data_IF_431113341898
#
_entry.id   IF_431113341898
#
_cell.length_a   1.000
_cell.length_b   1.000
_cell.length_c   1.000
_cell.angle_alpha   90.00
_cell.angle_beta   90.00
_cell.angle_gamma   90.00
#
_symmetry.space_group_name_H-M   'P 1'
#
loop_
_entity.id
_entity.type
_entity.pdbx_description
1 polymer ?
#
# COMPACT_ATOMS: atom_id res chain seq x y z
N UNK A 1 -25.24 9.42 -14.10
CA UNK A 1 -23.51 9.46 -14.64
C UNK A 1 -22.72 8.27 -13.79
N UNK A 2 -21.79 8.03 -14.77
CA UNK A 2 -20.81 7.09 -14.34
C UNK A 2 -19.86 7.69 -12.72
N UNK A 3 -19.71 9.12 -12.66
CA UNK A 3 -19.13 8.72 -11.56
C UNK A 3 -20.38 9.36 -10.60
N UNK A 4 -21.27 8.99 -10.66
CA UNK A 4 -22.31 8.69 -9.33
C UNK A 4 -22.73 7.72 -9.21
N UNK A 5 -22.46 6.74 -10.34
CA UNK A 5 -22.95 5.07 -10.00
C UNK A 5 -21.89 4.54 -8.98
N UNK A 6 -20.44 5.20 -9.66
CA UNK A 6 -18.84 4.21 -8.53
C UNK A 6 -19.71 5.39 -7.32
N UNK A 7 -19.69 6.34 -7.22
CA UNK A 7 -19.57 6.74 -5.55
C UNK A 7 -21.16 5.80 -5.10
N UNK A 8 -22.30 5.37 -5.55
CA UNK A 8 -23.42 4.57 -5.34
C UNK A 8 -22.47 3.27 -4.50
N UNK A 9 -21.77 2.79 -5.17
CA UNK A 9 -20.94 1.22 -4.87
C UNK A 9 -19.91 1.36 -4.23
N UNK A 10 -19.32 2.13 -3.78
CA UNK A 10 -17.92 2.50 -3.31
C UNK A 10 -18.06 2.20 -1.66
N UNK A 11 -19.45 2.21 -1.13
CA UNK A 11 -19.29 1.85 0.35
C UNK A 11 -18.91 0.29 0.59
N UNK A 12 -19.95 -0.40 -0.58
CA UNK A 12 -20.22 -1.89 -0.71
C UNK A 12 -18.43 -2.56 -0.52
N UNK A 13 -17.73 -1.61 -0.92
CA UNK A 13 -16.25 -2.11 -0.82
C UNK A 13 -15.31 -1.92 0.04
N UNK A 14 -16.27 -1.26 1.03
CA UNK A 14 -15.28 -0.70 2.67
C UNK A 14 -15.58 -1.68 3.20
N UNK A 15 -15.78 -2.89 3.67
CA UNK A 15 -16.01 -3.79 4.31
C UNK A 15 -14.80 -5.05 4.41
N UNK A 16 -14.60 -4.66 2.41
CA UNK A 16 -14.29 -5.83 2.19
C UNK A 16 -12.77 -5.79 2.07
N UNK A 17 -12.93 -4.37 2.16
CA UNK A 17 -11.17 -3.34 2.15
C UNK A 17 -10.82 -3.49 3.74
N UNK A 18 -11.58 -3.39 4.58
CA UNK A 18 -11.38 -3.40 5.64
C UNK A 18 -10.38 -4.58 6.32
N UNK A 19 -11.33 -5.80 5.58
CA UNK A 19 -10.68 -7.01 6.04
C UNK A 19 -9.76 -7.61 5.29
N UNK A 20 -9.16 -7.29 4.13
CA UNK A 20 -7.50 -7.18 3.37
C UNK A 20 -6.78 -7.40 3.76
N UNK A 21 -6.90 -6.21 4.70
CA UNK A 21 -5.25 -5.88 5.51
C UNK A 21 -4.91 -6.68 6.47
N UNK A 22 -6.09 -6.88 7.71
CA UNK A 22 -5.52 -8.05 8.75
C UNK A 22 -4.96 -9.24 7.76
N UNK A 23 -6.11 -9.67 6.69
CA UNK A 23 -5.72 -10.97 6.33
C UNK A 23 -4.10 -10.85 5.11
N UNK A 24 -4.04 -9.73 4.89
CA UNK A 24 -2.18 -9.85 4.35
C UNK A 24 -1.46 -9.52 5.33
N UNK A 25 -1.32 -9.47 6.50
CA UNK A 25 -0.50 -9.49 7.94
C UNK A 25 -0.24 -10.35 8.28
N UNK A 26 -1.22 -11.49 8.34
CA UNK A 26 -1.11 -13.06 8.46
C UNK A 26 -0.45 -13.66 7.27
N UNK A 27 -0.24 -13.14 6.24
CA UNK A 27 0.60 -13.84 5.27
C UNK A 27 2.64 -13.83 5.82
N UNK A 28 3.30 -14.74 4.98
CA UNK A 28 5.25 -14.42 5.53
C UNK A 28 5.32 -14.06 4.42
N UNK A 29 4.95 -13.66 2.92
CA UNK A 29 5.36 -13.30 1.64
C UNK A 29 4.65 -12.40 0.58
N UNK A 30 5.02 -11.18 0.38
CA UNK A 30 4.76 -10.19 0.05
C UNK A 30 5.58 -9.47 -1.54
N UNK A 31 4.64 -9.57 -2.72
CA UNK A 31 5.31 -8.10 -3.55
C UNK A 31 5.09 -7.11 -3.45
N UNK A 32 5.46 -6.30 -3.55
CA UNK A 32 5.30 -4.56 -3.05
C UNK A 32 6.00 -3.91 -4.69
N UNK A 33 5.36 -3.02 -4.56
CA UNK A 33 5.06 -2.37 -5.51
C UNK A 33 4.88 -1.19 -5.68
N UNK A 34 5.46 0.50 -6.15
CA UNK A 34 4.93 1.35 -6.67
C UNK A 34 4.84 2.45 -8.03
N UNK A 35 3.82 2.53 -8.23
CA UNK A 35 3.45 3.42 -9.70
C UNK A 35 3.35 4.66 -9.59
N UNK A 36 3.71 5.89 -10.40
CA UNK A 36 3.48 7.67 -10.17
C UNK A 36 1.94 7.18 -10.41
N UNK A 37 1.34 7.96 -10.47
CA UNK A 37 -0.13 7.97 -10.32
C UNK A 37 -0.49 9.67 -9.70
N UNK A 38 -1.47 10.71 -11.36
CA UNK A 38 -1.63 11.94 -11.10
C UNK A 38 -3.04 11.69 -10.30
N UNK A 39 -3.18 12.50 -8.95
CA UNK A 39 -4.81 13.09 -8.62
C UNK A 39 -4.51 14.47 -8.50
N UNK A 40 -5.49 14.56 -9.47
CA UNK A 40 -6.28 16.00 -9.34
C UNK A 40 -7.14 17.16 -8.35
N UNK A 41 -6.91 15.93 -7.08
CA UNK A 41 -7.91 16.25 -6.09
C UNK A 41 -6.43 18.04 -5.55
N UNK A 42 -7.09 18.86 -5.12
CA UNK A 42 -6.43 20.09 -4.06
C UNK A 42 -6.26 19.65 -2.74
N UNK A 43 -5.27 19.00 -2.35
CA UNK A 43 -4.60 18.90 -1.02
C UNK A 43 -3.63 19.81 -0.48
N UNK A 44 -4.18 20.73 0.92
CA UNK A 44 -3.10 21.56 1.72
C UNK A 44 -2.30 21.25 2.47
N UNK A 45 -1.03 22.28 1.71
CA UNK A 45 0.42 21.77 2.14
C UNK A 45 0.77 20.71 1.11
N UNK A 46 0.28 20.20 -0.18
CA UNK A 46 0.69 19.62 -1.47
C UNK A 46 1.10 19.90 -2.85
N UNK A 47 2.36 20.24 -2.99
CA UNK A 47 2.70 20.69 -4.40
C UNK A 47 2.59 19.50 -5.56
N UNK A 48 1.64 19.73 -6.56
CA UNK A 48 1.47 19.32 -7.70
C UNK A 48 0.74 17.80 -7.28
N UNK A 49 0.36 17.00 -8.36
CA UNK A 49 -0.53 16.31 -8.67
C UNK A 49 -0.04 14.33 -8.01
N UNK A 50 1.27 15.12 -8.17
CA UNK A 50 2.14 13.52 -8.20
C UNK A 50 1.73 12.71 -6.92
N UNK A 51 1.44 11.41 -7.18
CA UNK A 51 1.37 10.29 -6.23
C UNK A 51 1.57 9.42 -6.75
N UNK A 52 1.35 7.96 -5.78
CA UNK A 52 1.82 6.58 -5.93
C UNK A 52 0.79 6.14 -5.72
N UNK A 53 0.73 5.17 -6.57
CA UNK A 53 -0.43 3.90 -6.18
C UNK A 53 0.31 2.72 -6.14
N UNK A 54 0.51 2.20 -4.59
CA UNK A 54 1.30 0.87 -4.07
C UNK A 54 0.45 -0.07 -3.95
N UNK A 55 0.72 -1.05 -4.67
CA UNK A 55 0.26 -2.88 -4.61
C UNK A 55 1.37 -3.45 -3.67
N UNK A 56 0.27 -4.34 -2.71
CA UNK A 56 0.79 -4.78 -2.14
C UNK A 56 0.21 -6.42 -1.78
N UNK A 57 0.79 -7.72 -2.63
CA UNK A 57 0.53 -8.52 -3.22
C UNK A 57 0.59 -9.82 -1.98
N UNK A 58 -0.32 -11.07 -1.70
CA UNK A 58 0.38 -11.97 -1.05
C UNK A 58 -0.44 -13.15 -1.97
N UNK A 59 -0.51 -14.54 -1.20
CA UNK A 59 -0.88 -15.99 -1.94
C UNK A 59 -2.40 -15.25 -2.14
N UNK A 60 -3.04 -14.37 -0.93
CA UNK A 60 -4.38 -14.47 -0.96
C UNK A 60 -5.02 -12.92 -1.26
N UNK A 61 -4.56 -12.19 -1.39
CA UNK A 61 -4.65 -10.55 -0.66
C UNK A 61 -4.00 -9.83 -1.68
N UNK A 62 -4.51 -9.36 -2.57
CA UNK A 62 -4.18 -7.76 -3.68
C UNK A 62 -4.96 -6.79 -3.00
N UNK A 63 -4.05 -5.83 -2.14
CA UNK A 63 -4.08 -4.46 -1.27
C UNK A 63 -3.91 -3.28 -2.03
N UNK A 64 -4.52 -2.53 -2.50
CA UNK A 64 -4.10 -1.22 -3.33
C UNK A 64 -4.32 0.18 -1.87
N UNK A 65 -3.16 1.34 -2.07
CA UNK A 65 -3.12 2.22 -1.68
C UNK A 65 -2.77 3.18 -2.18
N UNK A 66 -3.33 4.51 -2.26
CA UNK A 66 -2.90 5.75 -3.02
C UNK A 66 -2.80 6.51 -1.96
N UNK A 67 -1.09 7.34 -2.26
CA UNK A 67 -0.45 7.73 -1.15
C UNK A 67 0.07 8.96 -2.12
N UNK A 68 0.18 9.97 -1.20
CA UNK A 68 0.92 11.16 -2.14
C UNK A 68 2.44 11.05 -1.91
N UNK A 69 2.83 10.18 -1.15
CA UNK A 69 4.56 9.98 -1.14
C UNK A 69 5.10 8.49 -1.52
N UNK A 70 6.18 8.53 -1.90
CA UNK A 70 6.99 7.38 -2.04
C UNK A 70 7.66 6.37 -0.87
N UNK A 71 7.33 6.89 0.84
CA UNK A 71 7.74 6.50 1.77
C UNK A 71 8.02 5.71 2.50
N UNK A 72 8.54 5.42 3.33
CA UNK A 72 8.61 3.65 4.11
C UNK A 72 7.44 3.57 4.79
N UNK A 73 6.71 5.01 4.93
CA UNK A 73 5.35 5.07 5.98
C UNK A 73 4.36 4.18 5.46
N UNK A 74 4.13 4.06 4.23
CA UNK A 74 3.12 3.28 3.71
C UNK A 74 3.34 2.20 4.10
N UNK A 75 4.47 1.36 3.30
CA UNK A 75 4.81 -0.18 4.06
C UNK A 75 4.44 -0.42 5.30
N UNK A 76 5.16 0.72 6.23
CA UNK A 76 5.07 0.43 7.87
C UNK A 76 3.45 0.47 7.83
N UNK A 77 2.88 1.51 7.48
CA UNK A 77 1.39 1.69 8.03
C UNK A 77 0.37 0.52 7.54
N UNK A 78 0.88 -0.47 6.39
CA UNK A 78 0.01 -1.23 6.05
C UNK A 78 0.57 -2.47 6.40
N UNK A 79 1.47 -2.68 6.83
CA UNK A 79 2.41 -4.09 7.67
C UNK A 79 2.09 -3.78 9.04
N UNK A 80 1.62 -2.71 9.57
CA UNK A 80 1.83 -2.65 10.88
C UNK A 80 1.11 -3.89 11.76
N UNK A 81 2.07 -4.22 12.72
CA UNK A 81 2.07 -5.46 13.30
C UNK A 81 2.66 -6.72 12.91
N UNK A 82 3.14 -6.64 11.87
CA UNK A 82 3.71 -7.94 10.68
C UNK A 82 5.34 -7.32 11.87
N UNK A 83 5.98 -9.06 11.82
CA UNK A 83 7.12 -8.85 12.49
C UNK A 83 8.35 -9.53 11.67
N UNK A 84 7.77 -10.85 10.77
CA UNK A 84 8.65 -11.04 10.27
C UNK A 84 8.25 -11.18 8.50
N UNK A 85 8.63 -11.81 7.46
CA UNK A 85 8.30 -12.70 6.87
C UNK A 85 9.37 -12.01 5.30
N UNK A 86 9.01 -12.29 4.01
CA UNK A 86 9.61 -12.04 2.84
C UNK A 86 8.88 -10.33 2.20
N UNK A 87 9.67 -9.52 1.54
CA UNK A 87 9.00 -8.57 0.85
C UNK A 87 9.92 -9.00 -0.63
N UNK A 88 9.63 -9.07 -1.53
CA UNK A 88 9.81 -9.39 -3.18
C UNK A 88 9.60 -7.47 -3.94
N UNK A 89 10.83 -6.64 -3.85
CA UNK A 89 10.93 -5.99 -4.45
C UNK A 89 12.13 -5.04 -5.22
N UNK A 90 11.97 -3.70 -5.57
CA UNK A 90 12.93 -3.33 -6.96
C UNK A 90 14.07 -2.96 -5.53
N UNK A 91 14.06 -3.23 -4.74
CA UNK A 91 14.88 -2.43 -3.55
C UNK A 91 14.95 -0.67 -3.28
N UNK A 92 14.51 -0.16 -3.82
CA UNK A 92 13.81 0.79 -3.35
C UNK A 92 14.30 1.40 -2.21
N UNK A 93 14.65 2.27 -2.37
CA UNK A 93 15.48 3.08 -0.56
C UNK A 93 14.19 3.11 0.45
N UNK A 94 12.76 2.97 0.22
CA UNK A 94 11.66 2.63 0.80
C UNK A 94 12.13 1.11 1.75
N UNK A 95 11.99 0.22 1.16
CA UNK A 95 12.03 -0.85 1.15
C UNK A 95 13.45 -1.21 2.21
N UNK A 96 14.45 -0.71 1.51
CA UNK A 96 15.71 -0.46 2.63
C UNK A 96 15.47 -0.36 4.16
N UNK A 97 15.01 0.94 4.14
CA UNK A 97 13.98 1.93 5.50
C UNK A 97 13.33 0.81 6.20
N UNK A 98 12.76 0.16 5.40
CA UNK A 98 11.52 -0.33 6.28
C UNK A 98 12.07 -1.88 6.75
N UNK A 99 12.87 -2.64 5.61
CA UNK A 99 13.40 -3.39 6.27
C UNK A 99 14.23 -3.75 7.03
N UNK A 100 15.32 -2.58 7.58
CA UNK A 100 16.15 -2.23 8.69
C UNK A 100 15.55 -1.77 9.70
N UNK A 101 14.42 -1.33 9.95
CA UNK A 101 13.52 -1.13 10.96
C UNK A 101 12.60 -2.33 11.44
N UNK A 102 12.56 -3.15 10.83
CA UNK A 102 11.96 -4.26 11.18
C UNK A 102 12.88 -5.52 10.74
N UNK A 103 13.75 -5.96 11.90
CA UNK A 103 15.13 -7.48 11.39
C UNK A 103 15.11 -8.16 10.85
N UNK A 104 13.28 -8.86 11.51
CA UNK A 104 12.73 -10.21 10.79
C UNK A 104 11.89 -9.78 9.14
N UNK A 105 12.19 -9.11 9.18
CA UNK A 105 12.11 -9.03 7.77
C UNK A 105 12.99 -8.87 6.40
N UNK A 106 12.94 -10.04 5.50
CA UNK A 106 13.86 -10.06 4.38
C UNK A 106 13.16 -9.21 2.95
N UNK A 107 14.65 -8.55 2.27
CA UNK A 107 14.13 -7.95 0.99
C UNK A 107 14.68 -9.67 0.16
N UNK A 108 13.72 -9.90 -1.11
CA UNK A 108 14.74 -10.78 -1.96
C UNK A 108 14.48 -9.43 -3.59
#
# INVERSE_FOLDING_TARGET
>A
TLSGGLRTIAPLFGPVYQALRPRLGEEGHWHIDESRWEVFVEREGKAGHRWWLWVFQSRSVVYYVIDPSRSASVPEAVLAGVHSGVISCDRHGAYKKFSRLHPGIVLS
#
